data_IF_941684633068
#
_entry.id   IF_941684633068
#
_cell.length_a   1.000
_cell.length_b   1.000
_cell.length_c   1.000
_cell.angle_alpha   90.00
_cell.angle_beta   90.00
_cell.angle_gamma   90.00
#
_symmetry.space_group_name_H-M   'P 1'
#
loop_
_entity.id
_entity.type
_entity.pdbx_description
1 polymer ?
#
# COMPACT_ATOMS: atom_id res chain seq x y z
N UNK A 1 22.89 9.03 -3.42
CA UNK A 1 23.41 9.79 -2.26
C UNK A 1 23.60 10.78 -2.43
N UNK A 2 22.33 12.05 -2.05
CA UNK A 2 22.39 13.23 -2.23
C UNK A 2 23.48 14.01 -1.29
N UNK A 3 24.45 13.52 -0.22
CA UNK A 3 24.69 14.50 0.17
C UNK A 3 26.29 13.52 0.92
N UNK A 4 27.42 13.53 0.45
CA UNK A 4 28.30 12.99 0.43
C UNK A 4 29.44 13.93 1.35
N UNK A 5 29.15 15.24 1.98
CA UNK A 5 30.15 15.50 3.27
C UNK A 5 29.59 15.50 4.65
N UNK A 6 30.19 14.90 5.16
CA UNK A 6 30.28 14.90 7.17
C UNK A 6 29.21 15.67 7.61
N UNK A 7 29.88 16.97 7.36
CA UNK A 7 29.43 18.53 7.54
C UNK A 7 27.83 18.62 7.19
N UNK A 8 27.52 18.29 6.01
CA UNK A 8 26.33 17.89 5.15
C UNK A 8 25.63 17.53 6.03
N UNK A 9 25.69 16.05 6.34
CA UNK A 9 24.74 15.47 7.22
C UNK A 9 24.44 15.52 8.12
N UNK A 10 25.44 16.04 9.18
CA UNK A 10 25.14 16.70 10.19
C UNK A 10 24.11 17.59 10.78
N UNK A 11 24.15 18.84 9.35
CA UNK A 11 23.02 19.68 9.87
C UNK A 11 21.91 19.37 8.93
N UNK A 12 21.52 18.30 8.35
CA UNK A 12 20.37 17.48 7.84
C UNK A 12 19.65 17.04 9.72
N UNK A 13 20.15 16.18 9.86
CA UNK A 13 19.97 15.50 11.07
C UNK A 13 19.74 16.59 11.93
N UNK A 14 20.80 17.39 12.57
CA UNK A 14 20.07 18.73 13.49
C UNK A 14 19.08 19.45 12.87
N UNK A 15 18.89 20.03 12.03
CA UNK A 15 17.52 20.05 11.33
C UNK A 15 16.43 19.18 11.82
N UNK A 16 16.27 18.04 10.95
CA UNK A 16 15.45 17.13 10.68
C UNK A 16 15.03 16.72 11.72
N UNK A 17 16.11 16.46 12.54
CA UNK A 17 15.89 15.38 14.50
C UNK A 17 14.52 16.11 14.94
N UNK A 18 14.66 17.14 15.88
CA UNK A 18 13.76 17.98 16.50
C UNK A 18 12.38 18.19 15.49
N UNK A 19 12.33 18.75 14.37
CA UNK A 19 11.19 18.70 13.25
C UNK A 19 10.32 17.49 13.47
N UNK A 20 11.06 16.20 13.59
CA UNK A 20 10.73 15.02 13.43
C UNK A 20 10.15 14.93 14.92
N UNK A 21 10.85 15.02 15.84
CA UNK A 21 10.50 14.81 17.20
C UNK A 21 9.60 15.31 17.49
N UNK A 22 9.41 16.43 17.57
CA UNK A 22 8.01 17.61 17.62
C UNK A 22 7.00 16.62 16.95
N UNK A 23 7.05 16.52 15.73
CA UNK A 23 5.99 16.41 14.85
C UNK A 23 5.38 14.49 15.18
N UNK A 24 6.48 13.98 15.68
CA UNK A 24 6.03 12.32 15.62
C UNK A 24 6.01 12.13 17.38
N UNK A 25 6.82 12.39 18.08
CA UNK A 25 6.62 12.34 19.24
C UNK A 25 5.69 13.12 20.63
N UNK A 26 5.29 14.55 19.86
CA UNK A 26 4.35 14.97 20.68
C UNK A 26 2.98 14.92 20.37
N UNK A 27 2.83 14.58 19.58
CA UNK A 27 1.23 13.78 19.38
C UNK A 27 0.94 12.44 20.25
N UNK A 28 2.53 11.77 20.13
CA UNK A 28 2.27 10.35 20.98
C UNK A 28 2.28 10.73 22.67
N UNK A 29 3.09 11.41 23.10
CA UNK A 29 3.18 12.45 24.46
C UNK A 29 2.11 12.76 25.27
N UNK A 30 1.32 13.56 24.29
CA UNK A 30 -0.04 13.89 24.41
C UNK A 30 -1.29 12.96 24.83
N UNK A 31 -0.89 11.64 23.82
CA UNK A 31 -1.75 10.47 23.71
C UNK A 31 -1.62 9.40 25.35
N UNK A 32 -0.56 9.17 25.43
CA UNK A 32 0.18 8.86 26.93
C UNK A 32 0.28 9.33 28.19
N UNK A 33 -0.05 10.82 28.49
CA UNK A 33 -0.07 12.04 29.08
C UNK A 33 -1.74 11.70 29.08
N UNK A 34 -2.53 12.21 28.13
CA UNK A 34 -4.14 11.75 28.09
C UNK A 34 -4.63 10.37 29.05
N UNK A 35 -3.52 9.49 28.69
CA UNK A 35 -4.32 8.15 29.40
C UNK A 35 -3.54 7.40 30.32
N UNK A 36 -2.90 8.49 31.04
CA UNK A 36 -2.53 8.55 32.45
C UNK A 36 -3.39 9.32 33.39
N UNK A 37 -3.15 10.94 33.05
CA UNK A 37 -4.22 12.04 33.56
C UNK A 37 -5.90 11.60 34.02
N UNK A 38 -5.70 11.69 35.11
CA UNK A 38 -7.11 11.55 36.03
C UNK A 38 -8.28 12.48 35.23
N UNK A 39 -7.94 14.01 35.37
CA UNK A 39 -8.69 14.56 34.50
C UNK A 39 -7.52 15.73 33.79
N UNK A 40 -7.83 16.28 32.55
CA UNK A 40 -7.79 17.40 31.86
C UNK A 40 -8.17 18.54 31.48
N UNK A 41 -8.20 19.30 32.35
CA UNK A 41 -8.99 21.04 32.86
C UNK A 41 -7.96 22.14 32.27
N UNK A 42 -7.07 21.93 31.44
CA UNK A 42 -5.83 22.64 31.23
C UNK A 42 -5.26 22.51 30.02
N UNK A 43 -3.68 22.94 30.11
CA UNK A 43 -2.52 22.89 29.50
C UNK A 43 -1.72 21.73 29.83
N UNK A 44 -1.88 21.13 31.08
CA UNK A 44 -1.34 20.03 31.48
C UNK A 44 -2.19 19.18 32.44
N UNK A 45 -1.78 18.13 32.76
CA UNK A 45 -3.33 17.31 33.26
C UNK A 45 -3.19 16.96 34.75
N UNK A 46 -4.08 17.21 35.34
CA UNK A 46 -4.36 17.05 37.14
C UNK A 46 -4.56 15.92 37.61
N UNK A 47 -3.44 15.30 37.75
CA UNK A 47 -3.09 14.07 38.61
C UNK A 47 -2.81 13.08 37.85
N UNK A 48 -2.23 12.17 37.92
CA UNK A 48 -2.00 10.68 37.36
C UNK A 48 -2.85 9.49 38.45
N UNK A 49 -3.26 8.90 37.10
CA UNK A 49 -3.81 7.86 37.23
C UNK A 49 -3.58 6.27 36.60
N UNK A 50 -4.12 5.12 36.86
CA UNK A 50 -3.58 3.93 36.09
C UNK A 50 -5.16 3.58 35.96
N UNK A 51 -5.94 4.17 36.62
CA UNK A 51 -7.43 3.85 36.86
C UNK A 51 -8.08 3.04 35.75
N UNK A 52 -8.10 4.35 34.54
CA UNK A 52 -8.68 3.87 33.11
C UNK A 52 -8.14 2.90 32.56
N UNK A 53 -7.01 2.06 33.18
CA UNK A 53 -6.59 0.82 32.15
C UNK A 53 -7.27 -0.49 33.07
N UNK A 54 -7.71 -0.18 33.94
CA UNK A 54 -8.65 -1.27 34.86
C UNK A 54 -9.46 -1.17 34.62
N UNK A 55 -10.36 0.13 34.14
CA UNK A 55 -11.30 -0.24 33.86
C UNK A 55 -11.56 -0.10 32.25
N UNK A 56 -10.57 0.04 31.51
CA UNK A 56 -11.18 -0.63 29.95
C UNK A 56 -11.16 -2.10 29.81
N UNK A 57 -10.08 -3.01 30.93
CA UNK A 57 -10.12 -4.40 31.00
C UNK A 57 -11.43 -4.45 31.18
N UNK A 58 -12.43 -3.98 31.45
CA UNK A 58 -13.84 -4.48 32.04
C UNK A 58 -14.86 -4.01 31.07
N UNK A 59 -15.97 -4.16 31.12
CA UNK A 59 -17.11 -3.81 30.64
C UNK A 59 -17.13 -3.55 28.90
N UNK A 60 -18.14 -2.93 28.75
CA UNK A 60 -18.32 -2.33 27.33
C UNK A 60 -17.18 -2.02 26.65
N UNK A 61 -16.01 -1.70 27.64
CA UNK A 61 -14.68 -1.02 26.78
C UNK A 61 -13.79 -2.14 26.21
N UNK A 62 -14.12 -3.20 27.14
CA UNK A 62 -13.14 -4.61 26.81
C UNK A 62 -13.79 -5.16 25.58
N UNK A 63 -15.26 -5.51 25.38
CA UNK A 63 -15.94 -5.83 24.28
C UNK A 63 -15.85 -4.69 23.09
N UNK A 64 -15.92 -3.43 23.14
CA UNK A 64 -15.45 -2.32 22.26
C UNK A 64 -14.16 -3.17 22.00
N UNK A 65 -13.03 -3.32 22.44
CA UNK A 65 -11.58 -3.74 22.21
C UNK A 65 -11.78 -5.25 20.91
N UNK A 66 -12.55 -6.31 21.65
CA UNK A 66 -12.15 -7.54 21.25
C UNK A 66 -13.15 -7.53 20.19
N UNK A 67 -14.37 -6.70 19.98
CA UNK A 67 -14.77 -6.97 18.54
C UNK A 67 -14.10 -5.69 17.31
N UNK A 68 -13.10 -5.11 17.80
CA UNK A 68 -12.44 -4.08 17.05
C UNK A 68 -11.49 -5.07 16.42
N UNK A 69 -10.40 -6.00 17.49
CA UNK A 69 -9.41 -6.92 17.17
C UNK A 69 -9.96 -7.89 16.25
N UNK A 70 -11.19 -8.46 16.80
CA UNK A 70 -11.53 -9.67 15.43
C UNK A 70 -12.34 -9.21 14.04
N UNK A 71 -13.13 -7.90 14.32
CA UNK A 71 -13.29 -7.46 13.13
C UNK A 71 -11.86 -7.07 12.19
N UNK A 72 -10.79 -6.53 12.97
CA UNK A 72 -9.69 -5.69 11.93
C UNK A 72 -8.41 -7.03 11.60
N UNK A 73 -8.76 -8.57 12.29
CA UNK A 73 -8.21 -9.55 11.60
C UNK A 73 -8.78 -10.15 10.62
N UNK A 74 -10.44 -10.66 11.00
CA UNK A 74 -11.22 -10.99 9.62
C UNK A 74 -11.05 -10.25 8.75
N UNK A 75 -11.31 -9.15 8.52
CA UNK A 75 -10.83 -8.32 7.45
C UNK A 75 -9.79 -8.55 7.02
N UNK A 76 -8.51 -8.10 7.56
CA UNK A 76 -7.08 -8.61 7.02
C UNK A 76 -6.87 -9.43 6.39
N UNK A 77 -7.43 -10.62 7.33
CA UNK A 77 -7.12 -11.83 6.81
C UNK A 77 -7.71 -12.05 5.27
N UNK A 78 -9.35 -11.78 5.09
CA UNK A 78 -10.10 -12.15 3.90
C UNK A 78 -9.19 -11.09 2.55
N UNK A 79 -8.92 -9.93 3.13
CA UNK A 79 -8.33 -8.76 2.17
C UNK A 79 -7.27 -9.51 1.70
N UNK A 80 -6.19 -10.42 2.88
CA UNK A 80 -4.92 -10.45 2.16
C UNK A 80 -4.68 -11.74 1.32
N UNK A 81 -5.68 -12.71 1.60
CA UNK A 81 -6.07 -13.61 0.40
C UNK A 81 -6.71 -13.68 -0.33
N UNK A 82 -7.72 -12.88 -0.42
CA UNK A 82 -8.28 -12.32 -1.79
C UNK A 82 -7.55 -11.26 -2.97
N UNK A 83 -6.58 -10.34 -1.94
CA UNK A 83 -5.86 -9.57 -2.55
C UNK A 83 -4.93 -9.45 -3.36
N UNK A 84 -4.45 -10.75 -2.29
CA UNK A 84 -2.77 -11.64 -3.45
C UNK A 84 -3.54 -12.36 -4.38
N UNK A 85 -4.29 -13.46 -4.34
CA UNK A 85 -5.13 -14.24 -5.68
C UNK A 85 -5.30 -13.28 -6.55
N UNK A 86 -6.15 -12.55 -6.33
CA UNK A 86 -6.35 -11.43 -7.60
C UNK A 86 -5.11 -10.84 -7.88
N UNK A 87 -4.16 -10.17 -7.14
CA UNK A 87 -2.48 -10.35 -7.89
C UNK A 87 -2.33 -10.88 -8.59
N UNK A 88 -2.06 -12.40 -8.00
CA UNK A 88 -1.40 -13.58 -8.93
C UNK A 88 -2.35 -14.04 -10.35
N UNK A 89 -3.45 -13.77 -10.22
CA UNK A 89 -4.20 -14.26 -11.15
C UNK A 89 -4.33 -13.50 -12.53
N UNK A 90 -4.30 -11.99 -11.99
CA UNK A 90 -3.92 -11.33 -12.77
C UNK A 90 -2.72 -11.05 -14.16
N UNK A 91 -1.62 -12.14 -13.33
CA UNK A 91 -0.79 -12.18 -14.25
C UNK A 91 -0.53 -12.76 -15.89
N UNK A 92 -1.68 -13.70 -15.82
CA UNK A 92 -1.97 -14.24 -16.76
C UNK A 92 -2.74 -13.73 -18.24
N UNK A 93 -3.65 -12.84 -17.18
CA UNK A 93 -4.43 -11.74 -18.28
C UNK A 93 -3.56 -11.24 -19.24
N UNK A 94 -4.46 -10.64 -20.06
CA UNK A 94 -4.23 -9.68 -21.26
C UNK A 94 -3.86 -8.22 -20.72
N UNK A 95 -3.29 -7.63 -21.60
CA UNK A 95 -2.63 -5.89 -20.96
C UNK A 95 -4.09 -5.42 -20.65
N UNK A 96 -4.52 -5.45 -21.81
CA UNK A 96 -5.84 -4.53 -21.28
C UNK A 96 -6.80 -4.57 -19.70
N UNK A 97 -6.94 -5.97 -19.36
CA UNK A 97 -7.64 -6.96 -18.39
C UNK A 97 -6.87 -6.48 -16.83
N UNK A 98 -5.09 -6.30 -17.29
CA UNK A 98 -4.43 -5.67 -15.89
C UNK A 98 -4.77 -4.58 -15.58
N UNK A 99 -4.95 -3.52 -16.87
CA UNK A 99 -5.36 -2.36 -16.55
C UNK A 99 -6.14 -2.10 -15.82
N UNK A 100 -7.62 -2.77 -16.58
CA UNK A 100 -8.94 -2.19 -16.20
C UNK A 100 -8.90 -2.75 -14.07
N UNK A 101 -8.61 -3.95 -14.43
CA UNK A 101 -8.92 -4.31 -12.75
C UNK A 101 -7.84 -3.79 -12.23
N UNK A 102 -6.69 -3.15 -12.49
CA UNK A 102 -5.54 -2.70 -11.52
C UNK A 102 -5.97 -1.02 -11.52
N UNK A 103 -6.65 -0.70 -12.35
CA UNK A 103 -7.36 0.87 -11.97
C UNK A 103 -8.43 0.38 -10.63
N UNK A 104 -9.47 -0.33 -10.98
CA UNK A 104 -10.57 -1.13 -9.98
C UNK A 104 -9.94 -1.25 -8.49
N UNK A 105 -8.75 -1.94 -8.42
CA UNK A 105 -8.27 -2.18 -7.37
C UNK A 105 -7.88 -0.99 -6.55
N UNK A 106 -6.82 -0.10 -7.42
CA UNK A 106 -6.87 1.12 -7.42
C UNK A 106 -7.66 2.59 -6.68
N UNK A 107 -8.48 2.57 -7.39
CA UNK A 107 -9.89 3.79 -6.79
C UNK A 107 -9.79 3.82 -5.44
N UNK A 108 -10.10 2.44 -4.45
CA UNK A 108 -10.30 2.70 -3.39
C UNK A 108 -9.49 3.15 -2.37
N UNK A 109 -7.58 3.32 -2.78
CA UNK A 109 -6.91 3.69 -2.25
C UNK A 109 -6.36 5.39 -2.72
N UNK A 110 -6.87 5.63 -4.05
CA UNK A 110 -6.82 6.83 -4.06
C UNK A 110 -8.17 8.24 -3.75
N UNK A 111 -9.32 7.20 -2.93
CA UNK A 111 -10.26 8.52 -2.20
C UNK A 111 -9.77 8.47 -0.60
N UNK A 112 -10.10 9.15 -0.16
CA UNK A 112 -10.05 9.87 1.35
C UNK A 112 -10.53 8.47 1.86
N UNK A 113 -10.03 8.03 2.92
CA UNK A 113 -10.98 7.03 3.74
C UNK A 113 -12.37 7.14 4.32
N UNK A 114 -12.21 8.55 4.86
CA UNK A 114 -13.77 9.14 5.28
C UNK A 114 -14.63 9.23 4.72
N UNK A 115 -13.90 9.19 3.15
CA UNK A 115 -15.25 9.56 2.08
C UNK A 115 -15.81 8.13 1.63
N UNK A 116 -15.11 7.01 1.67
CA UNK A 116 -15.14 5.86 1.23
C UNK A 116 -16.04 5.27 2.93
N UNK A 117 -15.81 5.67 3.90
CA UNK A 117 -16.71 5.54 5.08
C UNK A 117 -17.87 6.15 4.85
N UNK A 118 -18.23 7.33 4.35
CA UNK A 118 -19.48 8.26 4.27
C UNK A 118 -20.44 7.54 3.28
N UNK A 119 -19.57 6.77 2.27
CA UNK A 119 -20.06 6.37 1.08
C UNK A 119 -20.66 4.96 1.01
N UNK A 120 -20.33 4.46 1.79
CA UNK A 120 -20.53 2.95 2.63
C UNK A 120 -21.90 2.96 3.43
N UNK A 121 -21.84 4.52 4.30
CA UNK A 121 -22.91 4.71 5.62
C UNK A 121 -24.09 4.96 4.49
N UNK A 122 -23.73 5.90 3.59
CA UNK A 122 -24.89 6.17 2.70
C UNK A 122 -25.42 5.30 1.61
N UNK A 123 -24.68 3.90 1.18
CA UNK A 123 -25.26 3.04 0.16
C UNK A 123 -25.81 2.11 1.17
N UNK A 124 -25.50 1.93 2.84
CA UNK A 124 -26.14 0.75 3.30
C UNK A 124 -27.05 1.10 4.01
N UNK A 125 -27.73 2.80 4.34
CA UNK A 125 -28.57 3.14 5.22
C UNK A 125 -30.20 3.19 4.58
N UNK A 126 -30.06 2.30 3.30
CA UNK A 126 -31.48 2.15 2.74
C UNK A 126 -31.62 1.08 1.79
N UNK A 127 -33.10 0.36 2.18
CA UNK A 127 -33.30 -0.74 1.46
C UNK A 127 -32.80 -1.12 0.12
N UNK A 128 -32.60 -2.21 -0.09
CA UNK A 128 -32.91 -3.43 0.22
C UNK A 128 -31.40 -4.00 1.76
N UNK A 129 -30.66 -3.09 1.70
CA UNK A 129 -29.40 -3.79 2.18
C UNK A 129 -29.08 -2.73 3.70
N UNK A 130 -30.00 -2.90 4.94
CA UNK A 130 -29.94 -2.07 5.72
C UNK A 130 -29.04 -2.78 6.71
N UNK A 131 -27.78 -2.14 6.14
CA UNK A 131 -26.62 -2.71 7.24
C UNK A 131 -25.47 -1.45 8.12
N UNK A 132 -26.22 -0.61 8.43
CA UNK A 132 -26.08 1.05 9.26
C UNK A 132 -25.82 0.11 10.56
N UNK A 133 -25.03 0.98 11.34
CA UNK A 133 -25.00 0.10 12.57
C UNK A 133 -24.32 -1.03 12.68
N UNK A 134 -24.06 -1.87 12.29
CA UNK A 134 -23.69 -3.42 12.39
C UNK A 134 -22.62 -3.55 12.32
N UNK A 135 -21.78 -4.46 12.46
CA UNK A 135 -20.38 -5.30 12.59
C UNK A 135 -19.82 -5.20 10.89
N UNK A 136 -20.92 -5.95 10.05
CA UNK A 136 -20.59 -6.34 8.85
C UNK A 136 -20.24 -4.96 7.94
N UNK A 137 -20.84 -3.72 8.12
CA UNK A 137 -20.64 -2.52 7.23
C UNK A 137 -19.21 -2.10 7.66
N UNK A 138 -18.45 -2.42 9.07
CA UNK A 138 -17.30 -2.19 9.34
C UNK A 138 -16.58 -3.28 8.85
N UNK A 139 -16.96 -4.45 8.65
CA UNK A 139 -15.92 -5.43 8.06
C UNK A 139 -15.78 -5.16 6.27
N UNK A 140 -17.23 -4.84 5.84
CA UNK A 140 -16.57 -4.18 4.67
C UNK A 140 -15.63 -3.32 4.14
N UNK A 141 -16.00 -2.39 4.72
CA UNK A 141 -15.45 -0.70 4.59
C UNK A 141 -13.79 -1.20 4.90
N UNK A 142 -13.47 -1.84 5.81
CA UNK A 142 -11.93 -2.71 6.21
C UNK A 142 -11.31 -3.88 5.37
N UNK A 143 -12.59 -4.49 4.72
CA UNK A 143 -12.12 -5.45 3.47
C UNK A 143 -11.77 -4.60 2.40
N UNK A 144 -12.44 -3.61 1.72
CA UNK A 144 -12.21 -3.16 0.75
C UNK A 144 -11.12 -1.98 0.72
N UNK A 145 -10.79 -1.30 1.44
CA UNK A 145 -9.30 -0.52 1.80
C UNK A 145 -8.12 -1.29 1.92
N UNK A 146 -8.23 -2.34 2.76
CA UNK A 146 -7.27 -3.12 3.00
C UNK A 146 -6.90 -4.28 1.98
N UNK A 147 -8.13 -5.01 0.92
CA UNK A 147 -7.96 -5.33 -0.28
C UNK A 147 -6.91 -4.79 -1.36
N UNK A 148 -6.94 -3.21 -1.37
CA UNK A 148 -6.73 -2.39 -2.39
C UNK A 148 -5.27 -2.49 -2.01
N UNK A 149 -4.51 -1.91 -0.72
CA UNK A 149 -3.46 -2.07 -0.41
C UNK A 149 -2.86 -3.53 -0.17
N UNK A 150 -3.60 -4.56 -0.49
CA UNK A 150 -2.51 -5.96 -0.52
C UNK A 150 -2.55 -6.02 -2.57
N UNK A 151 -3.18 -5.86 -3.14
CA UNK A 151 -3.28 -5.94 -4.52
C UNK A 151 -2.04 -5.20 -5.21
N UNK A 152 -1.95 -3.51 -4.57
CA UNK A 152 -1.12 -2.68 -4.61
C UNK A 152 0.32 -2.94 -4.58
N UNK A 153 0.35 -3.57 -3.73
CA UNK A 153 2.31 -4.03 -2.96
C UNK A 153 2.07 -5.43 -3.56
N UNK A 154 1.52 -6.41 -3.71
CA UNK A 154 1.70 -8.11 -4.05
C UNK A 154 2.50 -7.25 -5.57
N UNK A 155 1.16 -6.92 -6.61
CA UNK A 155 1.44 -6.62 -7.71
C UNK A 155 2.99 -5.36 -7.89
N UNK A 156 3.45 -5.01 -7.06
CA UNK A 156 4.28 -3.75 -7.20
C UNK A 156 5.50 -4.72 -7.21
N UNK A 157 5.42 -5.85 -6.04
CA UNK A 157 6.41 -6.61 -5.73
C UNK A 157 6.97 -7.36 -6.90
N UNK A 158 5.73 -8.30 -7.53
CA UNK A 158 5.95 -8.72 -8.82
C UNK A 158 6.76 -8.03 -10.08
N UNK A 159 6.15 -6.32 -10.30
CA UNK A 159 6.83 -5.67 -11.22
C UNK A 159 8.70 -6.06 -11.05
N UNK A 160 8.96 -5.72 -9.60
CA UNK A 160 10.28 -5.74 -9.39
C UNK A 160 11.16 -6.95 -9.86
N UNK A 161 10.40 -8.10 -9.89
CA UNK A 161 11.07 -9.10 -9.82
C UNK A 161 11.64 -9.32 -11.67
N UNK A 162 10.34 -8.77 -12.59
CA UNK A 162 10.65 -8.77 -13.74
C UNK A 162 11.44 -8.82 -14.63
N UNK A 163 12.03 -7.17 -13.92
CA UNK A 163 13.37 -6.69 -14.66
C UNK A 163 14.77 -7.44 -14.94
N UNK A 164 14.95 -7.84 -13.57
CA UNK A 164 16.30 -8.62 -12.78
C UNK A 164 16.02 -10.13 -13.55
N UNK A 165 14.85 -10.90 -13.90
CA UNK A 165 14.74 -12.51 -14.73
C UNK A 165 15.41 -11.86 -16.18
N UNK A 166 14.82 -10.65 -16.62
CA UNK A 166 15.43 -10.70 -17.90
C UNK A 166 16.11 -9.90 -18.26
N UNK A 167 17.06 -9.01 -17.31
CA UNK A 167 18.79 -8.62 -17.22
C UNK A 167 19.58 -10.37 -17.51
N UNK A 168 19.25 -11.15 -16.34
CA UNK A 168 19.80 -12.49 -16.67
C UNK A 168 19.62 -13.48 -17.54
N UNK A 169 18.37 -13.18 -18.28
CA UNK A 169 18.29 -13.96 -19.66
C UNK A 169 19.14 -13.54 -20.66
N UNK A 170 19.22 -12.00 -20.83
CA UNK A 170 20.20 -11.18 -22.00
C UNK A 170 21.83 -11.39 -21.31
N UNK A 171 22.07 -11.82 -20.27
CA UNK A 171 23.21 -11.91 -19.97
C UNK A 171 24.00 -13.50 -19.75
N UNK A 172 22.82 -14.59 -19.94
CA UNK A 172 23.28 -15.59 -19.80
C UNK A 172 23.28 -16.19 -21.52
N UNK A 173 23.34 -15.27 -22.80
CA UNK A 173 23.04 -15.64 -23.94
C UNK A 173 22.31 -16.05 -24.27
N UNK A 174 21.31 -16.77 -23.33
CA UNK A 174 19.65 -17.75 -23.55
C UNK A 174 19.09 -17.26 -24.27
N UNK A 175 18.60 -15.74 -24.41
CA UNK A 175 17.62 -14.89 -25.34
C UNK A 175 17.34 -15.03 -26.72
N UNK A 176 18.36 -15.61 -27.56
CA UNK A 176 18.34 -15.66 -29.05
C UNK A 176 18.06 -16.71 -29.54
N UNK A 177 16.97 -17.18 -29.86
CA UNK A 177 16.57 -18.44 -31.10
C UNK A 177 17.03 -17.50 -32.50
N UNK A 178 18.24 -18.39 -32.22
CA UNK A 178 18.58 -18.78 -33.89
C UNK A 178 17.77 -18.92 -34.91
N UNK A 179 16.78 -18.27 -35.41
CA UNK A 179 16.04 -18.10 -36.56
C UNK A 179 16.97 -18.17 -37.26
N UNK A 180 17.09 -19.57 -38.48
CA UNK A 180 17.40 -19.63 -39.55
C UNK A 180 16.68 -19.24 -40.11
N UNK A 181 16.67 -17.26 -40.42
CA UNK A 181 16.29 -16.70 -41.26
C UNK A 181 17.62 -16.58 -42.47
N UNK A 182 17.46 -16.99 -44.02
CA UNK A 182 18.14 -16.53 -44.80
C UNK A 182 18.63 -14.72 -44.91
N UNK A 183 19.84 -15.04 -43.91
CA UNK A 183 20.35 -13.41 -44.15
C UNK A 183 20.85 -13.78 -45.79
N UNK A 184 19.97 -12.92 -47.05
CA UNK A 184 20.85 -12.55 -47.60
C UNK A 184 22.12 -11.72 -47.33
N UNK A 185 23.51 -12.13 -47.82
CA UNK A 185 24.48 -11.48 -47.88
C UNK A 185 24.79 -9.94 -48.77
N UNK A 186 24.99 -8.66 -48.52
CA UNK A 186 25.13 -8.02 -49.02
C UNK A 186 25.99 -7.43 -49.79
N UNK A 187 27.02 -9.02 -50.52
CA UNK A 187 28.14 -8.56 -50.41
C UNK A 187 27.83 -9.09 -51.82
N UNK A 188 27.53 -8.35 -52.82
CA UNK A 188 27.68 -8.97 -54.47
C UNK A 188 27.07 -7.69 -55.15
N UNK A 189 27.56 -6.41 -54.90
CA UNK A 189 27.92 -5.02 -56.42
C UNK A 189 29.32 -5.42 -56.89
N UNK A 190 28.60 -5.90 -58.22
CA UNK A 190 29.62 -6.34 -58.84
C UNK A 190 30.37 -4.60 -59.30
N UNK A 191 31.81 -4.40 -59.05
CA UNK A 191 32.61 -3.20 -59.65
C UNK A 191 32.09 -2.62 -60.78
N UNK A 192 31.88 -3.34 -62.01
CA UNK A 192 31.85 -2.40 -63.77
C UNK A 192 30.44 -1.65 -63.79
N UNK A 193 30.08 -1.00 -63.37
CA UNK A 193 29.50 0.47 -63.47
C UNK A 193 29.75 1.99 -63.37
N UNK A 194 31.51 1.85 -63.60
CA UNK A 194 31.49 3.43 -63.93
C UNK A 194 30.53 3.96 -65.28
N UNK A 195 30.32 4.88 -65.13
CA UNK A 195 29.84 6.19 -66.42
C UNK A 195 31.05 6.97 -66.62
N UNK A 196 31.17 6.41 -68.04
CA UNK A 196 32.29 7.00 -68.55
C UNK A 196 31.44 8.38 -69.13
N UNK A 197 32.01 9.72 -68.55
CA UNK A 197 31.33 10.56 -69.70
C UNK A 197 31.54 11.81 -68.36
#
# INVERSE_FOLDING_TARGET
>A
MLVWSRSGRLIIWVIFAPIFGVLFLAPLAVILLSSLADQWNGVLPNGLTTQHYADVAKGAAWNAVKASLVTGFLASALALVSGTWAALSLRLQGPALKRLLGLLFFIPSAVPSVSVGLGLLVAFSHPPLLLNGTIAIVMIAHFVLISAFTFGNVSAVWRGFHPISNRWRRASGRGRPIGFGTSRCPCSRPIWSLPSG
#
